data_IF_918725943955
#
_entry.id   IF_918725943955
#
_cell.length_a   1.000
_cell.length_b   1.000
_cell.length_c   1.000
_cell.angle_alpha   90.00
_cell.angle_beta   90.00
_cell.angle_gamma   90.00
#
_symmetry.space_group_name_H-M   'P 1'
#
loop_
_entity.id
_entity.type
_entity.pdbx_description
1 polymer ?
#
# COMPACT_ATOMS: atom_id res chain seq x y z
N UNK A 1 -18.32 1.25 -10.81
CA UNK A 1 -17.47 0.73 -10.61
C UNK A 1 -17.18 -0.47 -10.59
N UNK A 2 -17.66 -0.82 -12.02
CA UNK A 2 -18.20 -2.36 -12.63
C UNK A 2 -17.48 -3.28 -13.69
N UNK A 3 -16.12 -2.30 -13.72
CA UNK A 3 -14.93 -3.34 -14.58
C UNK A 3 -14.07 -4.03 -13.59
N UNK A 4 -13.85 -5.05 -14.15
CA UNK A 4 -12.86 -5.74 -12.81
C UNK A 4 -11.44 -5.17 -13.58
N UNK A 5 -10.11 -4.51 -12.51
CA UNK A 5 -9.09 -4.04 -12.92
C UNK A 5 -8.22 -5.09 -13.67
N UNK A 6 -7.52 -4.35 -13.86
CA UNK A 6 -6.62 -4.79 -15.21
C UNK A 6 -4.65 -4.65 -15.16
N UNK A 7 -4.12 -5.72 -15.35
CA UNK A 7 -3.04 -5.20 -15.34
C UNK A 7 -2.65 -3.87 -15.59
N UNK A 8 -2.40 -3.37 -16.63
CA UNK A 8 -2.38 -1.85 -17.08
C UNK A 8 -2.23 -0.87 -16.33
N UNK A 9 -3.87 -1.06 -15.59
CA UNK A 9 -3.87 -0.20 -14.31
C UNK A 9 -2.99 -0.19 -13.02
N UNK A 10 -2.79 -1.57 -12.78
CA UNK A 10 -1.83 -1.53 -11.39
C UNK A 10 -0.50 -1.69 -11.57
N UNK A 11 0.01 -1.85 -13.01
CA UNK A 11 1.32 -1.23 -13.52
C UNK A 11 1.14 0.17 -13.29
N UNK A 12 0.78 0.93 -14.02
CA UNK A 12 0.31 2.52 -14.34
C UNK A 12 0.96 2.88 -12.58
N UNK A 13 -0.33 2.31 -12.07
CA UNK A 13 -0.16 2.41 -10.12
C UNK A 13 1.56 2.77 -10.04
N UNK A 14 1.63 1.09 -9.90
CA UNK A 14 2.98 0.85 -9.73
C UNK A 14 4.11 1.28 -9.71
N UNK A 15 4.34 2.10 -11.27
CA UNK A 15 4.95 2.51 -12.02
C UNK A 15 5.13 4.33 -11.34
N UNK A 16 3.94 5.03 -10.90
CA UNK A 16 3.48 6.64 -10.24
C UNK A 16 4.26 6.32 -8.95
N UNK A 17 4.57 5.61 -7.72
CA UNK A 17 5.28 4.67 -6.71
C UNK A 17 6.53 5.07 -7.11
N UNK A 18 7.01 5.83 -5.97
CA UNK A 18 8.08 6.27 -5.93
C UNK A 18 8.95 5.40 -5.17
N UNK A 19 10.54 5.38 -5.27
CA UNK A 19 11.18 4.66 -4.82
C UNK A 19 11.74 5.16 -3.13
N UNK A 20 12.52 4.04 -2.80
CA UNK A 20 12.40 3.93 -1.41
C UNK A 20 11.87 4.33 -0.46
N UNK A 21 10.45 3.84 -0.94
CA UNK A 21 9.24 4.24 0.69
C UNK A 21 9.60 2.59 0.97
N UNK A 22 9.55 3.24 2.36
CA UNK A 22 9.07 1.91 3.78
C UNK A 22 8.19 1.11 3.05
N UNK A 23 8.23 -0.01 3.16
CA UNK A 23 7.66 -1.29 2.98
C UNK A 23 6.61 -1.70 3.92
N UNK A 24 5.51 -2.54 4.16
CA UNK A 24 4.16 -2.21 5.19
C UNK A 24 4.98 -3.40 6.19
N UNK A 25 4.19 -3.79 6.89
CA UNK A 25 4.43 -5.15 7.71
C UNK A 25 4.82 -6.34 7.24
N UNK A 26 4.91 -6.63 5.45
CA UNK A 26 5.19 -7.59 4.50
C UNK A 26 6.84 -7.43 4.03
N UNK A 27 7.80 -6.53 4.29
CA UNK A 27 8.87 -6.16 4.47
C UNK A 27 8.98 -6.04 2.87
N UNK A 28 7.96 -5.88 1.81
CA UNK A 28 7.77 -5.68 0.36
C UNK A 28 7.52 -4.13 0.27
N UNK A 29 9.09 -3.82 -0.47
CA UNK A 29 9.15 -2.62 -1.27
C UNK A 29 8.91 -2.62 -2.46
N UNK A 30 8.16 -0.98 -3.26
CA UNK A 30 7.85 -0.91 -4.49
C UNK A 30 8.82 -1.70 -5.38
N UNK A 31 10.54 -2.00 -5.42
CA UNK A 31 11.22 -2.13 -6.28
C UNK A 31 11.35 -3.29 -6.48
N UNK A 32 10.87 -3.83 -5.41
CA UNK A 32 11.02 -5.70 -5.38
C UNK A 32 9.18 -6.12 -6.36
N UNK A 33 8.31 -5.39 -6.12
CA UNK A 33 7.42 -5.34 -7.07
C UNK A 33 7.84 -4.99 -8.44
N UNK A 34 8.88 -4.23 -8.52
CA UNK A 34 8.90 -3.51 -10.28
C UNK A 34 9.70 -4.39 -11.24
N UNK A 35 10.76 -4.89 -10.41
CA UNK A 35 11.65 -6.36 -10.51
C UNK A 35 11.11 -7.72 -11.11
N UNK A 36 10.03 -7.84 -10.25
CA UNK A 36 9.67 -9.48 -10.32
C UNK A 36 8.10 -9.03 -10.96
N UNK A 37 7.66 -8.03 -11.70
CA UNK A 37 6.19 -7.59 -11.66
C UNK A 37 5.40 -8.57 -12.91
N UNK A 38 6.32 -9.03 -13.88
CA UNK A 38 6.16 -10.02 -14.81
C UNK A 38 5.54 -11.44 -14.08
N UNK A 39 5.84 -11.52 -13.23
CA UNK A 39 5.93 -13.07 -12.06
C UNK A 39 4.43 -12.87 -11.09
N UNK A 40 4.77 -11.71 -10.45
CA UNK A 40 3.74 -11.44 -9.46
C UNK A 40 2.36 -10.68 -9.99
N UNK A 41 2.18 -10.36 -10.90
CA UNK A 41 1.26 -9.35 -11.32
C UNK A 41 -0.23 -10.17 -11.67
N UNK A 42 -0.04 -11.25 -12.07
CA UNK A 42 -1.21 -12.07 -12.01
C UNK A 42 -1.66 -12.56 -10.65
N UNK A 43 -0.87 -12.70 -9.83
CA UNK A 43 -1.28 -13.09 -8.14
C UNK A 43 -2.40 -12.10 -7.77
N UNK A 44 -1.57 -10.72 -7.72
CA UNK A 44 -1.66 -9.89 -7.37
C UNK A 44 -3.14 -8.69 -7.94
N UNK A 45 -3.30 -9.06 -9.39
CA UNK A 45 -4.58 -9.39 -10.00
C UNK A 45 -5.89 -9.93 -9.61
N UNK A 46 -5.68 -11.08 -9.21
CA UNK A 46 -6.27 -11.94 -9.07
C UNK A 46 -6.97 -12.00 -7.10
N UNK A 47 -6.03 -11.88 -6.62
CA UNK A 47 -6.68 -11.11 -5.07
C UNK A 47 -7.22 -10.00 -5.42
N UNK A 48 -6.95 -8.87 -5.62
CA UNK A 48 -7.68 -7.50 -5.83
C UNK A 48 -8.78 -7.14 -6.76
N UNK A 49 -8.69 -8.27 -7.21
CA UNK A 49 -10.34 -8.58 -8.24
C UNK A 49 -10.83 -9.21 -7.17
N UNK A 50 -10.79 -10.41 -6.21
CA UNK A 50 -11.35 -11.19 -5.77
C UNK A 50 -11.54 -10.46 -4.77
N UNK A 51 -10.85 -9.36 -3.73
CA UNK A 51 -11.15 -8.76 -2.87
C UNK A 51 -12.34 -7.56 -3.49
N UNK A 52 -12.21 -6.75 -4.61
CA UNK A 52 -13.61 -6.41 -4.99
C UNK A 52 -14.80 -7.20 -5.25
N UNK A 53 -14.74 -8.11 -5.79
CA UNK A 53 -15.98 -8.75 -5.85
C UNK A 53 -16.40 -8.83 -4.33
N UNK A 54 -15.76 -9.68 -2.97
CA UNK A 54 -16.11 -9.49 -2.03
C UNK A 54 -16.63 -7.96 -1.29
N UNK A 55 -15.98 -7.52 -1.97
CA UNK A 55 -15.82 -5.65 -1.02
C UNK A 55 -15.58 -5.54 0.18
N UNK A 56 -14.16 -6.38 0.22
CA UNK A 56 -13.72 -6.23 1.42
C UNK A 56 -12.17 -7.07 1.11
N UNK A 57 -10.98 -6.13 1.36
CA UNK A 57 -9.71 -7.13 1.97
C UNK A 57 -9.43 -7.75 2.76
N UNK A 58 -7.82 -8.11 2.29
CA UNK A 58 -7.94 -8.98 3.58
C UNK A 58 -7.08 -8.18 4.37
N UNK A 59 -7.39 -8.86 5.87
CA UNK A 59 -6.91 -8.09 7.15
C UNK A 59 -5.85 -7.83 6.85
N UNK A 60 -4.54 -8.36 6.53
CA UNK A 60 -3.33 -7.88 5.83
C UNK A 60 -3.33 -6.83 5.57
N UNK A 61 -4.00 -6.84 4.26
CA UNK A 61 -4.05 -5.44 2.79
C UNK A 61 -4.78 -4.42 4.04
N UNK A 62 -5.63 -4.85 5.43
CA UNK A 62 -6.03 -3.56 6.16
C UNK A 62 -5.64 -2.89 6.86
N UNK A 63 -4.09 -3.95 7.26
CA UNK A 63 -2.83 -3.60 8.60
C UNK A 63 -1.88 -2.40 8.17
N UNK A 64 -1.47 -1.53 8.90
CA UNK A 64 -1.02 -0.42 8.98
C UNK A 64 0.09 -0.93 10.11
N UNK A 65 1.42 -0.79 10.14
CA UNK A 65 2.26 -0.72 10.22
C UNK A 65 2.75 0.81 11.37
N UNK A 66 2.46 1.10 12.46
CA UNK A 66 2.79 2.54 12.62
C UNK A 66 4.08 2.27 13.60
N UNK A 67 4.88 3.55 12.92
CA UNK A 67 6.08 3.80 13.41
C UNK A 67 6.11 5.43 13.77
N UNK A 68 7.14 5.55 14.78
CA UNK A 68 6.86 7.16 15.05
C UNK A 68 8.37 7.54 14.45
N UNK A 69 8.08 8.64 13.51
CA UNK A 69 9.56 9.47 13.20
C UNK A 69 9.78 10.46 14.20
N UNK A 70 10.95 10.91 14.50
CA UNK A 70 11.42 11.89 15.57
C UNK A 70 11.63 13.06 14.51
N UNK A 71 11.22 14.21 15.12
CA UNK A 71 11.17 15.80 14.55
C UNK A 71 12.41 16.49 14.59
N UNK A 72 13.12 17.10 13.55
CA UNK A 72 14.03 17.61 13.58
C UNK A 72 14.17 18.37 14.78
N UNK A 73 15.40 18.32 15.76
CA UNK A 73 15.45 19.23 16.85
C UNK A 73 14.92 19.39 18.31
N UNK A 74 13.93 18.38 18.05
CA UNK A 74 13.09 17.71 19.08
C UNK A 74 14.06 16.71 20.54
N UNK A 75 13.51 16.72 21.52
CA UNK A 75 13.35 16.12 22.46
C UNK A 75 13.14 14.58 22.19
N UNK A 76 14.06 13.42 22.08
CA UNK A 76 12.95 12.49 21.89
C UNK A 76 12.03 11.68 23.50
N UNK A 77 12.42 12.35 24.20
CA UNK A 77 11.35 11.59 25.80
C UNK A 77 10.57 12.62 25.46
N UNK A 78 9.77 13.18 24.82
CA UNK A 78 8.75 14.19 24.61
C UNK A 78 7.85 13.31 23.51
N UNK A 79 6.64 13.03 23.68
CA UNK A 79 6.23 12.06 22.78
C UNK A 79 5.33 13.10 21.64
N UNK A 80 5.30 14.82 21.94
CA UNK A 80 5.06 15.44 20.98
C UNK A 80 5.86 15.82 20.13
N UNK A 81 7.19 15.32 19.88
CA UNK A 81 8.04 15.69 19.47
C UNK A 81 8.20 14.53 18.11
N UNK A 82 7.17 13.57 18.21
CA UNK A 82 7.12 12.50 17.30
C UNK A 82 6.22 12.51 16.41
N UNK A 83 6.24 12.12 14.88
CA UNK A 83 5.23 12.59 14.11
C UNK A 83 4.94 10.74 13.59
N UNK A 84 3.18 9.80 14.70
CA UNK A 84 3.44 8.93 13.86
C UNK A 84 2.98 8.80 12.24
N UNK A 85 3.13 7.22 11.83
CA UNK A 85 3.64 7.22 10.06
C UNK A 85 2.57 5.77 10.70
N UNK A 86 1.98 5.64 9.15
CA UNK A 86 1.30 4.34 8.76
C UNK A 86 2.16 4.02 7.83
N UNK A 87 2.32 2.78 8.15
CA UNK A 87 3.01 1.77 7.06
C UNK A 87 2.36 0.82 6.37
N UNK A 88 1.58 1.14 4.94
CA UNK A 88 0.73 0.22 4.64
C UNK A 88 1.73 -0.68 3.75
N UNK A 89 0.95 -1.60 3.55
CA UNK A 89 2.02 -3.01 2.35
C UNK A 89 1.72 -2.43 1.18
N UNK A 90 2.33 -2.73 0.45
CA UNK A 90 2.97 -2.24 -1.29
C UNK A 90 1.83 -2.43 -1.88
N UNK A 91 0.52 -3.78 -2.18
CA UNK A 91 -0.34 -4.11 -2.59
C UNK A 91 -1.85 -3.34 -2.10
N UNK A 92 -2.07 -2.69 -0.92
CA UNK A 92 -2.58 -1.89 -0.62
C UNK A 92 -2.44 -0.34 -1.07
N UNK A 93 -1.48 0.25 -1.10
CA UNK A 93 -0.94 0.96 -1.55
C UNK A 93 -1.03 1.11 -3.04
N UNK A 94 -1.23 -0.09 -4.31
CA UNK A 94 -1.83 -0.01 -5.07
C UNK A 94 -3.13 0.09 -5.66
N UNK A 95 -4.14 -0.97 -4.55
CA UNK A 95 -5.40 -0.60 -4.39
C UNK A 95 -5.63 1.07 -4.47
N UNK A 96 -4.71 1.46 -3.75
CA UNK A 96 -5.69 3.26 -3.36
C UNK A 96 -4.73 4.22 -4.31
N UNK A 97 -4.00 3.89 -4.88
CA UNK A 97 -3.59 4.73 -6.11
C UNK A 97 -4.60 4.31 -7.27
N UNK A 98 -5.21 3.49 -7.70
CA UNK A 98 -5.98 3.12 -8.57
C UNK A 98 -7.37 3.64 -8.57
N UNK A 99 -7.45 4.26 -7.05
CA UNK A 99 -9.16 4.99 -6.88
C UNK A 99 -10.20 4.31 -6.24
N UNK A 100 -10.18 3.27 -6.67
CA UNK A 100 -11.49 2.60 -7.04
C UNK A 100 -12.25 2.00 -5.70
N UNK A 101 -10.87 2.51 -4.75
CA UNK A 101 -11.42 1.86 -3.11
C UNK A 101 -11.15 3.39 -1.99
N UNK A 102 -12.44 3.77 -1.94
CA UNK A 102 -11.99 4.85 -0.27
C UNK A 102 -12.43 4.31 0.75
N UNK A 103 -11.42 4.24 1.66
CA UNK A 103 -11.12 3.61 2.80
C UNK A 103 -12.54 4.50 3.51
N UNK A 104 -13.24 3.73 4.57
CA UNK A 104 -14.67 4.42 4.97
C UNK A 104 -14.88 5.55 5.59
N UNK A 105 -15.63 6.44 4.73
CA UNK A 105 -16.16 7.53 5.56
C UNK A 105 -16.16 7.62 6.98
N UNK A 106 -14.89 8.40 7.75
CA UNK A 106 -15.06 8.60 9.28
C UNK A 106 -15.87 9.91 8.95
#
# INVERSE_FOLDING_TARGET
>A
LDSPLTIKELKSALDCMSSNKAPGLDGIPPELLKTLWDIIAPLILNSLNFALEKGALHRNQTTALITLLLKKAKDSLECSSCRPISLLSTDSKLMLLNQRFRPYPL
#
